data_IF_914847421500
#
_entry.id   IF_914847421500
#
_cell.length_a   1.000
_cell.length_b   1.000
_cell.length_c   1.000
_cell.angle_alpha   90.00
_cell.angle_beta   90.00
_cell.angle_gamma   90.00
#
_symmetry.space_group_name_H-M   'P 1'
#
loop_
_entity.id
_entity.type
_entity.pdbx_description
1 polymer ?
#
# COMPACT_ATOMS: atom_id res chain seq x y z
N UNK A 1 22.86 -13.81 -47.95
CA UNK A 1 23.06 -12.21 -47.96
C UNK A 1 21.58 -11.19 -48.36
N UNK A 2 21.17 -10.38 -47.53
CA UNK A 2 20.57 -9.26 -47.19
C UNK A 2 19.01 -9.64 -48.14
N UNK A 3 18.02 -9.34 -47.14
CA UNK A 3 17.23 -8.30 -47.33
C UNK A 3 16.71 -7.77 -45.59
N UNK A 4 17.28 -6.66 -45.14
CA UNK A 4 16.70 -6.06 -43.86
C UNK A 4 15.35 -4.47 -45.30
N UNK A 5 14.56 -5.49 -44.01
CA UNK A 5 13.16 -4.49 -44.48
C UNK A 5 12.90 -3.12 -43.87
N UNK A 6 12.80 -2.04 -44.54
CA UNK A 6 13.12 -0.57 -43.82
C UNK A 6 11.91 -0.46 -43.49
N UNK A 7 11.84 -0.03 -42.35
CA UNK A 7 10.03 0.39 -40.94
C UNK A 7 9.67 2.00 -42.17
N UNK A 8 8.55 1.63 -41.49
CA UNK A 8 7.67 3.50 -41.81
C UNK A 8 7.84 3.91 -40.35
N UNK A 9 8.51 4.65 -40.27
CA UNK A 9 8.51 5.75 -39.38
C UNK A 9 7.44 6.56 -39.36
N UNK A 10 6.30 6.04 -38.63
CA UNK A 10 4.57 7.14 -38.44
C UNK A 10 5.42 7.57 -36.94
N UNK A 11 5.89 8.76 -37.63
CA UNK A 11 5.75 10.27 -35.98
C UNK A 11 4.21 10.69 -35.88
N UNK A 12 3.60 9.93 -35.11
CA UNK A 12 2.41 10.85 -34.73
C UNK A 12 2.29 11.70 -33.56
N UNK A 13 2.58 13.16 -34.06
CA UNK A 13 3.09 14.01 -32.70
C UNK A 13 1.79 14.59 -32.52
N UNK A 14 1.10 13.70 -31.01
CA UNK A 14 0.17 14.28 -30.54
C UNK A 14 0.76 14.86 -29.27
N UNK A 15 0.33 16.13 -30.11
CA UNK A 15 0.82 17.25 -28.54
C UNK A 15 -0.31 17.49 -27.82
N UNK A 16 -0.26 16.66 -26.59
CA UNK A 16 -1.41 16.74 -25.67
C UNK A 16 -0.90 17.89 -24.77
N UNK A 17 -1.75 18.83 -24.65
CA UNK A 17 -1.81 20.26 -24.10
C UNK A 17 -1.70 19.39 -22.62
N UNK A 18 -0.49 20.15 -21.72
CA UNK A 18 -0.72 19.84 -20.24
C UNK A 18 -1.35 20.97 -19.72
N UNK A 19 -2.11 20.96 -18.84
CA UNK A 19 -2.65 21.44 -18.22
C UNK A 19 -2.17 22.13 -16.91
N UNK A 20 -1.11 22.92 -16.80
CA UNK A 20 -0.28 23.21 -15.50
C UNK A 20 -1.46 23.51 -14.40
N UNK A 21 -1.72 23.04 -13.89
CA UNK A 21 -2.49 23.78 -12.09
C UNK A 21 -1.03 24.64 -11.72
N UNK A 22 -1.20 25.53 -11.55
CA UNK A 22 -0.26 26.10 -10.54
C UNK A 22 -0.91 26.38 -9.08
N UNK A 23 -0.60 25.38 -8.13
CA UNK A 23 -1.13 25.51 -7.06
C UNK A 23 -0.33 26.32 -6.02
N UNK A 24 -0.80 27.81 -6.31
CA UNK A 24 0.18 28.76 -5.49
C UNK A 24 0.28 28.29 -4.00
N UNK A 25 1.15 28.32 -3.38
CA UNK A 25 1.25 28.13 -2.04
C UNK A 25 0.98 28.57 -0.83
N UNK A 26 -0.42 29.15 -0.33
CA UNK A 26 -0.75 30.10 0.28
C UNK A 26 -0.44 29.73 1.65
N UNK A 27 0.94 30.49 1.88
CA UNK A 27 1.83 30.52 2.94
C UNK A 27 0.33 30.97 3.98
N UNK A 28 -0.15 30.29 4.77
CA UNK A 28 -0.48 30.50 6.11
C UNK A 28 0.33 31.03 7.18
N UNK A 29 0.21 32.25 7.08
CA UNK A 29 0.85 33.08 8.31
C UNK A 29 0.78 32.82 9.47
N UNK A 30 1.46 31.80 10.51
CA UNK A 30 1.50 32.12 12.03
C UNK A 30 1.93 33.48 12.46
N UNK A 31 0.50 33.70 12.82
CA UNK A 31 0.71 35.22 13.37
C UNK A 31 1.14 34.91 15.24
N UNK A 32 2.13 34.57 15.18
CA UNK A 32 3.23 35.33 16.42
C UNK A 32 2.11 35.88 17.83
N UNK A 33 2.31 35.20 18.90
CA UNK A 33 3.13 36.43 19.96
C UNK A 33 3.41 35.52 21.47
N UNK A 34 5.25 35.66 21.18
CA UNK A 34 6.01 35.10 22.58
C UNK A 34 5.44 36.44 23.58
N UNK A 35 5.78 36.15 24.80
CA UNK A 35 6.19 35.90 26.00
C UNK A 35 6.32 35.84 27.28
N UNK A 36 5.91 35.09 28.50
CA UNK A 36 6.72 35.77 29.61
C UNK A 36 6.58 34.17 30.35
N UNK A 37 7.39 34.08 31.19
CA UNK A 37 8.35 33.71 32.53
C UNK A 37 7.83 32.01 33.30
N UNK A 38 8.79 31.29 32.86
CA UNK A 38 9.34 30.52 34.07
C UNK A 38 8.63 29.98 35.27
N UNK A 39 8.34 28.79 35.10
CA UNK A 39 8.11 28.01 36.51
C UNK A 39 7.94 26.35 36.42
N UNK A 40 9.40 25.81 36.15
CA UNK A 40 9.46 24.39 36.89
C UNK A 40 9.41 24.44 38.16
N UNK A 41 8.13 23.04 38.50
CA UNK A 41 8.64 21.98 38.63
C UNK A 41 7.37 20.90 38.18
N UNK A 42 7.54 19.68 37.77
CA UNK A 42 7.34 18.21 38.54
C UNK A 42 6.90 17.55 37.07
N UNK A 43 7.61 16.41 37.32
CA UNK A 43 7.70 15.29 36.89
C UNK A 43 6.52 14.60 36.88
N UNK A 44 6.01 14.41 35.90
CA UNK A 44 4.79 13.65 35.46
C UNK A 44 5.34 13.01 34.09
N UNK A 45 5.89 11.81 34.20
CA UNK A 45 5.86 10.72 33.85
C UNK A 45 5.13 10.38 32.88
N UNK A 46 4.40 10.95 32.15
CA UNK A 46 3.27 10.66 31.27
C UNK A 46 3.86 9.88 30.20
N UNK A 47 3.97 8.03 30.90
CA UNK A 47 4.58 7.33 29.42
C UNK A 47 3.04 7.78 28.53
N UNK A 48 3.90 8.51 27.43
CA UNK A 48 3.00 7.80 26.36
C UNK A 48 3.56 6.45 25.92
N UNK A 49 2.49 5.74 26.00
CA UNK A 49 2.23 4.82 25.53
C UNK A 49 1.65 4.48 23.85
N UNK A 50 2.34 4.75 23.09
CA UNK A 50 2.96 4.86 21.97
C UNK A 50 2.41 3.37 21.55
N UNK A 51 1.20 3.80 21.67
CA UNK A 51 0.77 2.49 20.90
C UNK A 51 1.00 1.90 19.35
N UNK A 52 1.99 1.45 19.52
CA UNK A 52 2.75 1.60 18.05
C UNK A 52 2.23 0.41 17.61
N UNK A 53 0.83 1.11 16.37
CA UNK A 53 0.22 0.56 15.70
C UNK A 53 0.62 -0.78 14.80
N UNK A 54 0.70 -2.20 15.18
CA UNK A 54 1.38 -2.96 14.01
C UNK A 54 0.54 -3.19 13.45
N UNK A 55 1.34 -2.73 12.43
CA UNK A 55 1.26 -2.96 11.19
C UNK A 55 1.81 -4.24 10.68
N UNK A 56 0.99 -5.05 9.78
CA UNK A 56 1.88 -6.03 9.40
C UNK A 56 1.31 -6.14 7.48
N UNK A 57 2.21 -6.41 6.93
CA UNK A 57 2.30 -6.02 5.27
C UNK A 57 3.15 -7.15 4.50
N UNK A 58 2.72 -7.87 3.62
CA UNK A 58 3.69 -8.83 2.76
C UNK A 58 3.16 -9.09 1.54
N UNK A 59 3.94 -8.73 0.35
CA UNK A 59 3.44 -9.05 -0.88
C UNK A 59 4.47 -10.41 -1.11
N UNK A 60 3.34 -11.09 -1.50
CA UNK A 60 4.78 -12.49 -2.22
C UNK A 60 4.23 -12.77 -3.65
N UNK A 61 4.89 -13.48 -4.36
CA UNK A 61 4.41 -13.62 -5.48
C UNK A 61 5.64 -15.10 -6.22
N UNK A 62 4.83 -16.44 -6.58
CA UNK A 62 4.38 -17.14 -7.08
C UNK A 62 4.55 -17.83 -8.37
N UNK A 63 5.87 -18.27 -9.27
CA UNK A 63 5.03 -18.30 -10.75
C UNK A 63 3.46 -19.42 -11.28
N UNK A 64 3.75 -20.21 -10.15
CA UNK A 64 2.50 -21.43 -10.00
C UNK A 64 1.40 -20.96 -9.25
N UNK A 65 1.64 -20.18 -8.59
CA UNK A 65 0.30 -19.94 -7.46
C UNK A 65 -0.03 -18.50 -7.27
N UNK A 66 0.44 -17.59 -8.17
CA UNK A 66 0.29 -16.26 -8.57
C UNK A 66 0.98 -15.11 -7.75
N UNK A 67 0.15 -14.52 -6.80
CA UNK A 67 0.05 -13.23 -6.01
C UNK A 67 -0.46 -13.00 -4.84
N UNK A 68 0.12 -12.54 -3.61
CA UNK A 68 -0.94 -12.46 -2.50
C UNK A 68 0.17 -11.13 -2.32
N UNK A 69 -1.57 -10.39 -2.03
CA UNK A 69 -0.81 -8.85 -1.68
C UNK A 69 -1.84 -8.98 -0.17
N UNK A 70 -1.08 -9.13 1.20
CA UNK A 70 -1.55 -9.00 2.49
C UNK A 70 -1.09 -7.78 2.97
N UNK A 71 -2.83 -7.10 3.98
CA UNK A 71 -2.26 -6.27 4.69
C UNK A 71 -2.93 -6.00 5.86
N UNK A 72 -2.55 -6.01 7.24
CA UNK A 72 -3.27 -5.54 8.32
C UNK A 72 -2.74 -4.51 9.41
N UNK A 73 -3.55 -3.98 9.25
CA UNK A 73 -3.63 -2.28 10.02
C UNK A 73 -4.73 -1.90 11.36
N UNK A 74 -4.48 -1.96 12.66
CA UNK A 74 -5.34 -1.74 13.65
C UNK A 74 -6.34 -2.81 13.87
N UNK A 75 -6.05 -4.31 13.34
CA UNK A 75 -6.58 -5.06 13.77
C UNK A 75 -7.80 -5.33 12.06
N UNK A 76 -7.64 -4.85 11.24
CA UNK A 76 -8.49 -4.63 9.85
C UNK A 76 -7.31 -5.35 8.80
N UNK A 77 -7.84 -6.31 8.62
CA UNK A 77 -7.08 -6.93 7.57
C UNK A 77 -7.79 -7.17 6.26
N UNK A 78 -6.89 -7.00 4.90
CA UNK A 78 -7.45 -7.35 3.58
C UNK A 78 -6.32 -7.53 3.05
N UNK A 79 -6.52 -8.72 2.00
CA UNK A 79 -6.03 -9.24 0.89
C UNK A 79 -6.47 -9.10 -0.56
N UNK A 80 -5.80 -9.08 -1.81
CA UNK A 80 -5.61 -9.33 -2.74
C UNK A 80 -4.75 -9.88 -3.27
N UNK A 81 -5.51 -11.39 -3.86
CA UNK A 81 -4.86 -12.47 -4.63
C UNK A 81 -5.36 -12.37 -6.29
N UNK A 82 -4.04 -12.92 -6.91
CA UNK A 82 -3.90 -12.98 -8.27
C UNK A 82 -3.18 -13.92 -8.38
N UNK A 83 -4.10 -14.92 -9.58
CA UNK A 83 -4.04 -16.10 -9.64
C UNK A 83 -2.54 -16.08 -10.63
N UNK A 84 -2.01 -17.31 -10.93
CA UNK A 84 -1.26 -17.75 -11.93
C UNK A 84 -1.01 -16.78 -13.74
N UNK A 85 -2.30 -16.94 -14.02
CA UNK A 85 -2.78 -15.94 -15.27
C UNK A 85 -2.33 -14.49 -15.34
N UNK A 86 -2.28 -13.79 -13.95
CA UNK A 86 -2.46 -12.30 -13.46
C UNK A 86 -3.71 -12.12 -13.09
N UNK A 87 -5.11 -12.56 -13.02
CA UNK A 87 -6.28 -12.63 -12.84
C UNK A 87 -6.66 -12.08 -11.63
N UNK A 88 -7.18 -11.32 -10.93
CA UNK A 88 -7.57 -10.71 -9.75
C UNK A 88 -8.65 -11.85 -9.37
N UNK A 89 -8.32 -12.86 -8.29
CA UNK A 89 -9.60 -13.62 -7.79
C UNK A 89 -10.27 -13.26 -6.77
N UNK A 90 -9.65 -12.75 -6.16
CA UNK A 90 -10.14 -11.78 -4.83
C UNK A 90 -9.25 -10.58 -4.70
N UNK A 91 -10.32 -9.39 -3.84
CA UNK A 91 -9.70 -8.46 -3.25
C UNK A 91 -10.91 -7.77 -2.39
N UNK A 92 -10.36 -7.68 -0.99
CA UNK A 92 -11.29 -7.31 -0.34
C UNK A 92 -10.48 -7.59 0.66
N UNK A 93 -11.53 -7.17 2.50
CA UNK A 93 -11.14 -7.56 3.73
C UNK A 93 -11.21 -9.06 3.80
N UNK A 94 -10.93 -8.63 5.52
CA UNK A 94 -10.64 -10.81 5.41
C UNK A 94 -11.22 -10.86 6.93
N UNK A 95 -11.49 -9.87 7.60
CA UNK A 95 -11.77 -10.03 8.95
C UNK A 95 -12.41 -10.63 9.50
N UNK A 96 -13.50 -11.26 8.75
CA UNK A 96 -14.79 -12.63 9.47
C UNK A 96 -14.59 -13.97 8.89
N UNK A 97 -15.58 -14.78 9.18
CA UNK A 97 -15.37 -15.92 8.09
C UNK A 97 -16.76 -16.05 7.44
N UNK A 98 -17.67 -15.12 6.90
CA UNK A 98 -17.79 -14.65 5.12
C UNK A 98 -17.79 -14.07 4.41
N UNK A 99 -16.12 -13.34 4.87
CA UNK A 99 -15.75 -11.99 4.23
C UNK A 99 -14.37 -13.64 3.53
N UNK A 100 -13.22 -14.38 4.38
CA UNK A 100 -13.08 -15.42 4.17
C UNK A 100 -13.52 -16.89 3.61
N UNK A 101 -14.74 -16.87 3.59
CA UNK A 101 -15.23 -17.92 2.75
C UNK A 101 -15.17 -17.44 1.11
N UNK A 102 -15.21 -16.53 0.81
CA UNK A 102 -15.31 -16.06 -0.36
C UNK A 102 -13.77 -15.90 -1.15
N UNK A 103 -12.97 -16.00 -0.50
CA UNK A 103 -11.47 -16.10 -0.81
C UNK A 103 -11.02 -17.47 -1.59
N UNK A 104 -10.49 -17.57 -2.62
CA UNK A 104 -10.53 -19.06 -3.66
C UNK A 104 -9.75 -20.08 -2.27
N UNK A 105 -10.00 -20.85 -1.96
CA UNK A 105 -9.13 -22.45 -1.23
C UNK A 105 -8.06 -22.61 -1.42
N UNK A 106 -7.78 -22.17 -2.72
CA UNK A 106 -6.08 -22.21 -2.87
C UNK A 106 -5.47 -21.33 -2.32
N UNK A 107 -5.84 -20.11 -2.03
CA UNK A 107 -5.43 -19.19 -1.91
C UNK A 107 -5.18 -18.25 -0.09
N UNK A 108 -6.03 -19.02 -0.05
CA UNK A 108 -6.65 -18.77 1.20
C UNK A 108 -5.57 -20.23 1.94
N UNK A 109 -5.06 -21.11 1.76
CA UNK A 109 -4.05 -22.02 2.09
C UNK A 109 -2.92 -22.05 1.55
N UNK A 110 -2.37 -20.95 0.97
CA UNK A 110 -1.19 -20.27 0.46
C UNK A 110 -1.20 -19.46 1.50
N UNK A 111 -2.07 -18.28 2.03
CA UNK A 111 -1.79 -17.18 2.71
C UNK A 111 -1.41 -17.33 4.06
N UNK A 112 -2.21 -18.70 4.71
CA UNK A 112 -1.92 -19.43 5.88
C UNK A 112 -0.57 -19.66 5.91
N UNK A 113 -0.01 -20.63 4.95
CA UNK A 113 1.59 -20.87 4.84
C UNK A 113 2.63 -20.21 4.77
N UNK A 114 2.51 -18.68 4.28
CA UNK A 114 3.21 -18.03 4.16
C UNK A 114 3.20 -16.91 5.10
N UNK A 115 2.27 -16.62 6.08
CA UNK A 115 2.11 -16.50 7.75
C UNK A 115 2.63 -16.99 8.39
N UNK A 116 2.40 -18.35 8.56
CA UNK A 116 3.32 -19.21 9.05
C UNK A 116 5.07 -18.92 8.84
N UNK A 117 5.60 -19.13 7.74
CA UNK A 117 7.04 -18.89 7.03
C UNK A 117 7.08 -17.55 7.77
N UNK A 118 6.71 -16.09 7.94
CA UNK A 118 7.00 -14.97 8.14
C UNK A 118 6.89 -14.79 9.86
N UNK A 119 6.23 -15.42 10.47
CA UNK A 119 6.02 -15.78 12.36
C UNK A 119 7.37 -16.56 12.62
N UNK A 120 8.01 -17.56 12.16
CA UNK A 120 9.42 -18.47 12.49
C UNK A 120 10.32 -17.44 12.27
#
# INVERSE_FOLDING_TARGET
>A
MKKIMLFPLMIGLLVGCTMTFEISPRKVSFKKSSSKEASFPKKKKDSKIINQSKSISFSVKDSKKGELHYIETNGEASLKAIDSKGEVVFDGPINSENQLSKVPTVMFNWLNEVKREMSK
#
